data_IF_535437259621
#
_entry.id   IF_535437259621
#
_cell.length_a   1.000
_cell.length_b   1.000
_cell.length_c   1.000
_cell.angle_alpha   90.00
_cell.angle_beta   90.00
_cell.angle_gamma   90.00
#
_symmetry.space_group_name_H-M   'P 1'
#
loop_
_entity.id
_entity.type
_entity.pdbx_description
1 polymer ?
#
# COMPACT_ATOMS: atom_id res chain seq x y z
N UNK A 1 3.79 9.40 -26.67
CA UNK A 1 3.61 10.32 -26.21
C UNK A 1 2.81 10.81 -25.03
N UNK A 2 2.78 9.98 -23.86
CA UNK A 2 2.14 9.89 -22.71
C UNK A 2 2.41 11.12 -21.60
N UNK A 3 1.62 11.42 -21.64
CA UNK A 3 1.14 13.13 -20.62
C UNK A 3 1.23 12.43 -19.13
N UNK A 4 1.99 13.00 -18.33
CA UNK A 4 1.96 12.61 -16.24
C UNK A 4 1.41 13.72 -16.19
N UNK A 5 -0.05 12.85 -15.88
CA UNK A 5 -0.68 13.91 -15.15
C UNK A 5 -0.32 13.70 -13.37
N UNK A 6 0.30 14.68 -12.89
CA UNK A 6 1.12 15.07 -11.65
C UNK A 6 -0.74 14.90 -10.85
N UNK A 7 -0.46 14.32 -9.21
CA UNK A 7 -1.83 14.03 -8.39
C UNK A 7 -2.71 13.70 -8.75
N UNK A 8 -2.92 12.30 -9.68
CA UNK A 8 -3.68 11.83 -10.04
C UNK A 8 -3.44 10.64 -9.47
N UNK A 9 -4.57 9.91 -8.55
CA UNK A 9 -4.47 8.54 -7.69
C UNK A 9 -5.46 7.71 -7.91
N UNK A 10 -5.61 6.28 -8.28
CA UNK A 10 -6.07 4.98 -7.92
C UNK A 10 -6.22 4.60 -6.47
N UNK A 11 -7.45 4.84 -5.78
CA UNK A 11 -7.57 4.12 -4.79
C UNK A 11 -9.27 3.05 -5.10
N UNK A 12 -8.53 2.06 -4.52
CA UNK A 12 -9.15 0.86 -4.30
C UNK A 12 -9.84 0.08 -5.87
N UNK A 13 -8.64 0.16 -6.34
CA UNK A 13 -8.54 -0.15 -7.92
C UNK A 13 -8.04 -2.13 -7.95
N UNK A 14 -7.47 -2.49 -6.59
CA UNK A 14 -7.09 -3.64 -6.06
C UNK A 14 -8.38 -4.44 -6.06
N UNK A 15 -8.62 -5.32 -7.17
CA UNK A 15 -10.01 -6.67 -7.12
C UNK A 15 -8.91 -7.60 -5.59
N UNK A 16 -10.14 -7.35 -4.39
CA UNK A 16 -9.53 -8.01 -3.26
C UNK A 16 -10.03 -8.76 -2.37
N UNK A 17 -9.85 -9.94 -1.97
CA UNK A 17 -11.31 -10.42 -0.75
C UNK A 17 -10.86 -9.35 0.58
N UNK A 18 -9.79 -8.64 0.48
CA UNK A 18 -9.65 -7.60 1.55
C UNK A 18 -9.95 -5.78 1.15
N UNK A 19 -10.48 -5.97 0.26
CA UNK A 19 -10.73 -4.46 -0.49
C UNK A 19 -10.81 -3.25 0.72
N UNK A 20 -12.00 -3.74 1.39
CA UNK A 20 -12.01 -2.65 2.01
C UNK A 20 -10.27 -1.98 2.81
N UNK A 21 -9.81 -2.92 3.59
CA UNK A 21 -8.46 -2.49 4.31
C UNK A 21 -7.47 -2.44 2.95
N UNK A 22 -7.21 -2.97 2.22
CA UNK A 22 -6.60 -2.28 0.61
C UNK A 22 -6.76 -0.56 0.50
N UNK A 23 -8.06 -0.50 0.64
CA UNK A 23 -8.40 1.12 0.05
C UNK A 23 -8.20 1.70 0.79
N UNK A 24 -8.30 1.46 2.36
CA UNK A 24 -7.83 2.38 3.41
C UNK A 24 -6.37 2.20 3.04
N UNK A 25 -5.81 1.34 3.43
CA UNK A 25 -4.22 1.78 3.71
C UNK A 25 -3.48 2.34 2.43
N UNK A 26 -3.89 2.26 0.99
CA UNK A 26 -3.81 2.79 -0.03
C UNK A 26 -4.08 4.62 0.35
N UNK A 27 -5.43 4.62 0.83
CA UNK A 27 -5.91 6.27 0.99
C UNK A 27 -5.20 6.75 2.18
N UNK A 28 -4.13 6.15 2.82
CA UNK A 28 -3.23 6.42 4.23
C UNK A 28 -1.74 6.70 3.38
N UNK A 29 -1.40 6.07 2.33
CA UNK A 29 -0.63 5.98 1.79
C UNK A 29 -0.44 7.53 0.87
N UNK A 30 -1.29 7.52 -0.30
CA UNK A 30 -1.79 9.04 -0.83
C UNK A 30 -1.57 9.58 -0.05
N UNK A 31 -2.58 10.03 1.41
CA UNK A 31 -2.26 11.35 1.72
C UNK A 31 -0.83 11.60 2.54
N UNK A 32 -0.09 10.61 2.75
CA UNK A 32 1.69 10.70 3.25
C UNK A 32 2.40 11.32 1.86
N UNK A 33 2.16 10.95 1.05
CA UNK A 33 2.51 11.06 -0.51
C UNK A 33 2.14 12.58 -0.24
N UNK A 34 0.79 12.77 -0.41
CA UNK A 34 0.25 14.09 -0.95
C UNK A 34 1.06 15.05 0.10
N UNK A 35 1.41 14.92 1.49
CA UNK A 35 1.84 15.41 2.29
C UNK A 35 3.55 15.59 2.22
N UNK A 36 4.06 15.22 1.07
CA UNK A 36 5.55 15.22 1.18
C UNK A 36 6.07 14.13 2.27
N UNK A 37 5.76 13.15 2.55
CA UNK A 37 5.87 12.43 3.88
C UNK A 37 6.28 10.91 3.31
N UNK A 38 6.16 10.91 2.15
CA UNK A 38 6.84 9.80 1.49
C UNK A 38 7.37 10.50 0.32
N UNK A 39 8.74 10.21 -0.26
CA UNK A 39 9.06 9.93 -1.90
C UNK A 39 8.45 8.92 -2.55
N UNK A 40 8.21 9.72 -4.35
CA UNK A 40 8.29 8.46 -5.27
C UNK A 40 9.86 7.86 -5.21
N UNK A 41 10.13 6.51 -5.84
CA UNK A 41 11.04 6.50 -6.83
C UNK A 41 10.91 7.48 -8.18
N UNK A 42 12.22 7.31 -8.45
CA UNK A 42 12.54 7.61 -10.07
C UNK A 42 11.44 6.65 -11.23
N UNK A 43 10.50 7.77 -11.95
CA UNK A 43 9.84 6.68 -12.79
C UNK A 43 10.10 5.88 -13.83
N UNK A 44 11.52 5.25 -14.04
CA UNK A 44 12.22 3.78 -14.69
C UNK A 44 12.27 3.02 -13.48
N UNK A 45 12.44 3.37 -12.23
CA UNK A 45 12.39 2.14 -11.70
C UNK A 45 11.26 1.99 -11.39
N UNK A 46 10.22 2.88 -11.22
CA UNK A 46 8.35 2.75 -10.85
C UNK A 46 7.82 1.61 -11.92
N UNK A 47 8.49 1.65 -12.94
CA UNK A 47 7.91 0.94 -14.19
C UNK A 47 8.77 -0.54 -14.32
N UNK A 48 9.85 -0.59 -14.31
CA UNK A 48 11.06 -1.99 -13.88
C UNK A 48 10.34 -2.96 -12.79
N UNK A 49 9.67 -1.43 -11.28
CA UNK A 49 8.63 -2.50 -10.00
C UNK A 49 7.36 -3.26 -11.16
N UNK A 50 6.84 -2.49 -11.87
CA UNK A 50 5.03 -2.95 -12.51
C UNK A 50 5.92 -4.00 -13.31
N UNK A 51 7.24 -4.46 -13.73
CA UNK A 51 7.29 -5.11 -14.87
C UNK A 51 7.73 -6.14 -14.13
N UNK A 52 8.62 -6.40 -13.48
CA UNK A 52 8.75 -7.34 -12.70
C UNK A 52 7.73 -8.19 -11.28
N UNK A 53 6.37 -7.42 -11.55
CA UNK A 53 5.60 -7.66 -10.33
C UNK A 53 4.82 -8.31 -11.66
N UNK A 54 4.47 -7.68 -12.96
CA UNK A 54 3.57 -8.41 -13.85
C UNK A 54 4.08 -9.88 -14.28
N UNK A 55 5.93 -10.18 -14.65
CA UNK A 55 6.54 -10.84 -14.98
C UNK A 55 5.87 -12.37 -13.92
N UNK A 56 6.31 -11.69 -12.52
CA UNK A 56 6.11 -12.85 -11.39
C UNK A 56 4.39 -13.32 -11.34
N UNK A 57 3.59 -12.15 -11.54
CA UNK A 57 2.26 -12.59 -11.39
C UNK A 57 1.76 -14.07 -12.68
N UNK A 58 2.43 -13.26 -13.79
CA UNK A 58 2.41 -14.49 -15.18
C UNK A 58 3.10 -15.87 -14.69
N UNK A 59 3.87 -15.77 -14.28
CA UNK A 59 4.71 -16.91 -13.75
C UNK A 59 4.34 -17.63 -12.78
N UNK A 60 3.24 -16.76 -12.06
CA UNK A 60 3.04 -17.74 -10.36
C UNK A 60 1.97 -18.14 -10.90
N UNK A 61 0.77 -17.23 -11.91
CA UNK A 61 -0.56 -17.60 -11.97
C UNK A 61 -0.70 -18.69 -12.92
N UNK A 62 0.25 -19.09 -13.79
CA UNK A 62 0.25 -20.18 -15.59
C UNK A 62 -0.67 -18.98 -16.10
N UNK A 63 -0.58 -17.30 -16.74
CA UNK A 63 -1.45 -16.69 -16.68
C UNK A 63 -2.66 -16.81 -16.75
N UNK A 64 -3.16 -17.50 -15.52
CA UNK A 64 -4.70 -17.32 -14.95
C UNK A 64 -5.02 -16.45 -14.16
N UNK A 65 -4.35 -15.01 -14.26
CA UNK A 65 -4.82 -14.26 -13.35
C UNK A 65 -6.30 -13.66 -13.05
N UNK A 66 -7.02 -14.15 -13.96
CA UNK A 66 -8.63 -13.01 -13.45
C UNK A 66 -9.16 -14.91 -13.74
N UNK A 67 -8.52 -16.34 -13.08
CA UNK A 67 -9.47 -17.21 -13.12
C UNK A 67 -9.10 -17.74 -11.18
N UNK A 68 -9.92 -16.53 -10.50
CA UNK A 68 -10.49 -17.09 -9.00
C UNK A 68 -9.31 -17.97 -7.98
N UNK A 69 -8.12 -17.66 -8.41
CA UNK A 69 -7.41 -18.89 -6.99
C UNK A 69 -5.81 -18.52 -6.34
N UNK A 70 -5.61 -17.20 -6.43
CA UNK A 70 -4.69 -16.19 -5.48
C UNK A 70 -4.61 -14.86 -5.27
N UNK A 71 -5.68 -14.34 -4.97
CA UNK A 71 -6.25 -13.27 -4.42
C UNK A 71 -5.24 -12.64 -3.01
N UNK A 72 -5.83 -13.48 -2.41
CA UNK A 72 -4.85 -13.51 -0.57
C UNK A 72 -3.76 -13.07 -0.73
N UNK A 73 -3.02 -13.88 -1.06
CA UNK A 73 -1.25 -13.39 -0.68
C UNK A 73 -0.67 -12.20 -1.31
N UNK A 74 -1.82 -11.89 -2.54
CA UNK A 74 -1.23 -10.48 -3.11
C UNK A 74 -1.59 -9.35 -2.31
N UNK A 75 -2.85 -9.24 -1.94
CA UNK A 75 -3.65 -8.74 -0.98
C UNK A 75 -3.17 -7.88 -0.13
N UNK A 76 -2.49 -9.48 0.85
CA UNK A 76 -2.17 -9.34 2.69
C UNK A 76 -0.65 -7.92 2.02
N UNK A 77 0.31 -8.64 1.24
CA UNK A 77 1.50 -8.21 0.63
C UNK A 77 1.19 -6.91 0.19
N UNK A 78 0.43 -6.51 -0.98
CA UNK A 78 0.00 -5.14 -0.84
C UNK A 78 0.15 -3.78 0.59
N UNK A 79 -0.64 -4.45 1.49
CA UNK A 79 -1.31 -4.04 2.78
C UNK A 79 0.96 -3.59 3.42
N UNK A 80 1.27 -4.70 3.37
CA UNK A 80 2.61 -5.27 4.26
C UNK A 80 3.42 -3.60 3.25
N UNK A 81 3.52 -3.64 2.22
CA UNK A 81 4.53 -3.09 1.20
C UNK A 81 4.02 -1.36 1.42
N UNK A 82 2.87 -1.24 1.77
CA UNK A 82 1.96 0.16 1.04
C UNK A 82 2.59 0.96 3.07
N UNK A 83 2.82 -0.08 4.10
CA UNK A 83 2.61 -0.08 5.61
C UNK A 83 4.29 -0.16 5.46
N UNK A 84 5.20 -0.66 4.89
CA UNK A 84 6.56 -0.36 4.88
C UNK A 84 7.45 1.27 4.36
N UNK A 85 6.92 1.48 3.47
CA UNK A 85 6.68 3.07 3.23
C UNK A 85 6.60 3.64 4.39
N UNK A 86 5.80 3.73 4.79
CA UNK A 86 5.11 4.78 6.10
C UNK A 86 5.71 4.42 7.74
N UNK A 87 6.08 3.52 7.45
CA UNK A 87 6.91 2.62 8.78
C UNK A 87 5.74 2.76 9.93
N UNK A 88 4.70 2.13 9.29
CA UNK A 88 3.32 2.09 9.83
C UNK A 88 2.57 0.90 10.19
N UNK A 89 3.78 -0.41 10.20
CA UNK A 89 3.81 -2.03 9.95
C UNK A 89 3.03 -2.15 11.37
N UNK A 90 2.12 -2.84 11.52
CA UNK A 90 1.58 -3.48 12.35
C UNK A 90 2.61 -4.78 13.14
N UNK A 91 2.66 -5.20 14.30
CA UNK A 91 3.54 -6.20 14.78
C UNK A 91 4.20 -7.19 14.10
N UNK A 92 5.28 -7.53 14.05
CA UNK A 92 5.88 -8.96 13.45
C UNK A 92 5.13 -10.16 13.51
N UNK A 93 4.67 -10.18 14.62
CA UNK A 93 3.83 -11.28 15.38
C UNK A 93 2.77 -11.40 14.60
N UNK A 94 2.12 -9.88 14.54
CA UNK A 94 0.89 -10.23 13.91
C UNK A 94 0.31 -10.57 12.37
N UNK A 95 1.54 -10.15 11.89
CA UNK A 95 2.02 -10.05 10.12
C UNK A 95 2.02 -11.59 9.66
N UNK A 96 3.06 -12.58 10.64
CA UNK A 96 3.19 -13.86 10.63
C UNK A 96 1.83 -14.65 11.11
N UNK A 97 0.78 -14.40 11.65
CA UNK A 97 -0.11 -15.03 12.42
C UNK A 97 -1.36 -14.65 11.15
N UNK A 98 -1.60 -13.47 10.54
CA UNK A 98 -2.71 -13.08 9.33
C UNK A 98 -2.22 -14.03 8.06
N UNK A 99 -0.67 -14.22 8.00
CA UNK A 99 -0.76 -15.77 6.68
C UNK A 99 -0.81 -17.28 7.41
N UNK A 100 -1.28 -17.47 8.07
CA UNK A 100 -1.78 -18.59 8.67
C UNK A 100 -3.05 -18.45 9.69
N UNK A 101 -3.66 -17.72 9.50
CA UNK A 101 -5.35 -17.04 10.55
C UNK A 101 -5.44 -16.34 9.64
N UNK A 102 -6.86 -16.47 9.85
CA UNK A 102 -7.91 -15.34 9.43
C UNK A 102 -7.57 -13.50 9.88
N UNK A 103 -7.42 -12.78 9.00
CA UNK A 103 -7.25 -11.35 9.38
C UNK A 103 -8.30 -10.87 10.49
N UNK A 104 -7.20 -9.87 11.34
CA UNK A 104 -8.21 -9.00 12.35
C UNK A 104 -7.52 -7.97 12.16
N UNK A 105 -8.65 -6.82 11.54
CA UNK A 105 -8.72 -5.81 11.01
C UNK A 105 -8.76 -5.00 12.28
N UNK A 106 -8.44 -5.32 13.57
CA UNK A 106 -8.66 -4.60 14.37
C UNK A 106 -6.78 -4.18 14.85
N UNK A 107 -6.09 -5.09 14.15
CA UNK A 107 -4.41 -5.08 13.90
C UNK A 107 -4.26 -3.85 13.76
N UNK A 108 -5.19 -3.23 12.20
CA UNK A 108 -4.05 -1.94 11.66
C UNK A 108 -5.22 -0.52 11.98
N UNK A 109 -5.89 -0.41 13.08
CA UNK A 109 -7.05 0.25 13.78
C UNK A 109 -5.94 1.83 14.34
N UNK A 110 -4.80 1.62 14.38
CA UNK A 110 -3.56 2.76 15.03
C UNK A 110 -3.09 3.22 13.80
N UNK A 111 -3.11 2.56 12.32
CA UNK A 111 -2.55 3.48 11.50
C UNK A 111 -2.93 4.89 11.05
N UNK A 112 -3.84 4.82 10.27
CA UNK A 112 -4.15 5.61 10.20
C UNK A 112 -4.17 7.21 11.44
N UNK A 113 -5.10 6.81 12.84
CA UNK A 113 -4.54 8.09 13.11
C UNK A 113 -3.39 8.47 13.82
N UNK A 114 -2.22 7.59 13.73
CA UNK A 114 -0.85 7.52 13.60
C UNK A 114 -0.09 8.31 12.66
N UNK A 115 -0.34 7.77 11.54
CA UNK A 115 -0.13 8.74 10.40
C UNK A 115 -0.73 10.25 10.85
N UNK A 116 -2.20 10.47 10.91
CA UNK A 116 -2.98 12.12 11.03
C UNK A 116 -2.18 12.42 12.04
N UNK A 117 -1.80 12.35 13.18
CA UNK A 117 -0.49 12.54 14.10
C UNK A 117 0.59 13.05 13.58
N UNK A 118 1.35 12.13 12.82
CA UNK A 118 2.77 12.67 12.48
C UNK A 118 2.30 13.65 11.75
N UNK A 119 1.61 13.39 10.53
CA UNK A 119 1.48 14.93 9.58
C UNK A 119 0.92 16.18 10.35
N UNK A 120 0.06 16.27 11.30
CA UNK A 120 0.45 17.48 12.01
C UNK A 120 1.27 18.00 12.70
N UNK A 121 2.56 17.16 13.09
CA UNK A 121 3.69 17.65 13.71
C UNK A 121 4.14 18.01 12.41
N UNK A 122 4.71 17.50 11.93
CA UNK A 122 5.47 18.00 10.70
C UNK A 122 4.33 19.43 10.15
N UNK A 123 2.99 19.67 10.08
CA UNK A 123 2.31 20.43 9.86
C UNK A 123 2.75 21.82 10.62
N UNK A 124 3.06 21.71 12.20
CA UNK A 124 3.15 22.68 13.09
C UNK A 124 4.72 23.19 12.82
N UNK A 125 5.74 22.09 12.36
CA UNK A 125 7.17 22.49 12.47
C UNK A 125 7.19 23.35 11.22
N UNK A 126 6.23 22.86 10.12
CA UNK A 126 6.95 23.81 9.15
C UNK A 126 5.51 25.31 8.98
N UNK A 127 5.22 25.43 9.70
CA UNK A 127 4.42 26.68 10.66
C UNK A 127 5.51 27.91 11.58
N UNK A 128 6.17 26.92 12.13
CA UNK A 128 7.08 27.28 12.89
C UNK A 128 8.62 27.67 12.06
N UNK A 129 8.45 27.54 11.30
CA UNK A 129 10.37 27.60 10.28
C UNK A 129 10.31 28.73 9.63
#
# INVERSE_FOLDING_TARGET
>A
MQRSLDGLYFNGYNSSFFSPLNAEMAAVWIAAHLAGAVPLPDPDAMRRQVEAQLAFMDAATDRHHCRGTKIIPFSLKNVDEVLDDLDLNISRRVRAAHWLNPVDPSAYRAVTPTLVARLRTRAGVLQDA
#
